data_IF_674817779352
#
_entry.id   IF_674817779352
#
_cell.length_a   1.000
_cell.length_b   1.000
_cell.length_c   1.000
_cell.angle_alpha   90.00
_cell.angle_beta   90.00
_cell.angle_gamma   90.00
#
_symmetry.space_group_name_H-M   'P 1'
#
loop_
_entity.id
_entity.type
_entity.pdbx_description
1 polymer ?
#
# COMPACT_ATOMS: atom_id res chain seq x y z
N UNK A 1 22.49 -10.35 15.14
CA UNK A 1 23.04 -9.92 13.87
C UNK A 1 22.70 -8.56 13.99
N UNK A 2 23.89 -7.98 13.11
CA UNK A 2 23.35 -6.08 12.66
C UNK A 2 22.47 -5.94 12.20
N UNK A 3 21.27 -5.48 12.44
CA UNK A 3 20.58 -4.87 11.72
C UNK A 3 20.89 -3.79 10.61
N UNK A 4 20.26 -4.27 9.57
CA UNK A 4 20.59 -3.29 8.51
C UNK A 4 19.66 -2.26 8.19
N UNK A 5 20.04 -1.06 7.57
CA UNK A 5 19.26 0.35 7.55
C UNK A 5 18.24 -0.30 6.37
N UNK A 6 16.47 0.41 6.46
CA UNK A 6 15.43 0.45 5.16
C UNK A 6 16.81 0.56 4.34
N UNK A 7 17.27 1.21 3.98
CA UNK A 7 17.83 1.85 2.63
C UNK A 7 18.73 0.08 1.92
N UNK A 8 19.44 -0.21 2.88
CA UNK A 8 20.28 -1.74 2.70
C UNK A 8 19.06 -2.54 2.25
N UNK A 9 18.18 -2.49 2.97
CA UNK A 9 16.75 -3.57 2.71
C UNK A 9 16.65 -4.08 1.43
N UNK A 10 15.93 -2.36 0.98
CA UNK A 10 15.66 -2.04 -0.20
C UNK A 10 16.58 -2.57 -1.47
N UNK A 11 18.10 -2.26 -1.14
CA UNK A 11 19.23 -2.08 -2.61
C UNK A 11 19.20 -3.82 -2.08
N UNK A 12 19.28 -4.73 -1.33
CA UNK A 12 19.22 -5.79 -1.33
C UNK A 12 17.89 -6.57 -2.14
N UNK A 13 16.85 -6.04 -1.73
CA UNK A 13 15.63 -6.54 -2.49
C UNK A 13 15.47 -6.19 -4.18
N UNK A 14 15.84 -5.12 -4.77
CA UNK A 14 16.25 -4.90 -5.46
C UNK A 14 16.97 -5.45 -6.51
N UNK A 15 18.20 -5.85 -5.62
CA UNK A 15 19.34 -6.72 -6.70
C UNK A 15 18.71 -8.24 -6.69
N UNK A 16 18.13 -8.41 -5.35
CA UNK A 16 17.03 -10.53 -5.72
C UNK A 16 16.46 -9.75 -7.30
N UNK A 17 15.50 -9.05 -7.69
CA UNK A 17 14.77 -9.13 -8.23
C UNK A 17 15.73 -8.52 -9.52
N UNK A 18 16.56 -8.20 -9.94
CA UNK A 18 17.74 -8.01 -10.72
C UNK A 18 18.13 -9.40 -11.09
N UNK A 19 18.10 -9.86 -10.50
CA UNK A 19 18.84 -11.26 -10.69
C UNK A 19 17.38 -12.72 -10.87
N UNK A 20 16.17 -12.15 -10.88
CA UNK A 20 15.16 -12.62 -11.48
C UNK A 20 14.88 -13.38 -9.86
N UNK A 21 14.98 -13.22 -9.04
CA UNK A 21 14.50 -13.88 -7.74
C UNK A 21 13.54 -12.57 -7.07
N UNK A 22 12.29 -13.46 -6.77
CA UNK A 22 11.36 -12.55 -5.67
C UNK A 22 11.70 -12.58 -4.44
N UNK A 23 12.27 -11.27 -3.71
CA UNK A 23 12.85 -10.78 -2.68
C UNK A 23 11.86 -11.90 -0.94
N UNK A 24 11.04 -12.07 -1.56
CA UNK A 24 10.15 -13.08 -0.51
C UNK A 24 10.66 -14.67 -0.73
N UNK A 25 11.25 -14.97 -1.54
CA UNK A 25 11.54 -16.27 -1.45
C UNK A 25 12.73 -16.57 -0.67
N UNK A 26 13.08 -17.98 -0.34
CA UNK A 26 14.15 -18.16 -0.09
C UNK A 26 15.41 -18.46 -0.59
N UNK A 27 16.50 -17.39 0.05
CA UNK A 27 17.65 -17.13 -1.43
C UNK A 27 17.86 -15.48 -1.83
N UNK A 28 16.76 -14.87 -1.66
CA UNK A 28 16.98 -13.36 -1.41
C UNK A 28 18.09 -12.79 -0.50
N UNK A 29 18.54 -13.36 0.01
CA UNK A 29 19.65 -12.58 0.79
C UNK A 29 18.97 -11.91 1.77
N UNK A 30 17.52 -12.02 1.86
CA UNK A 30 17.05 -11.11 3.30
C UNK A 30 16.43 -12.16 4.27
N UNK A 31 16.46 -11.62 5.53
CA UNK A 31 16.09 -12.43 6.62
C UNK A 31 14.61 -11.66 6.65
N UNK A 32 14.00 -12.85 7.53
CA UNK A 32 12.26 -12.39 7.69
C UNK A 32 11.57 -11.79 8.27
N UNK A 33 12.76 -10.56 9.24
CA UNK A 33 12.31 -9.25 9.42
C UNK A 33 11.98 -8.05 8.25
N UNK A 34 13.32 -8.44 7.34
CA UNK A 34 13.64 -7.43 6.38
C UNK A 34 12.95 -7.74 5.39
N UNK A 35 11.92 -9.02 4.87
CA UNK A 35 11.26 -9.63 4.23
C UNK A 35 9.87 -8.55 4.32
N UNK A 36 9.29 -8.97 5.58
CA UNK A 36 8.22 -7.32 6.42
C UNK A 36 8.41 -6.12 6.02
N UNK A 37 9.89 -5.77 5.75
CA UNK A 37 9.84 -4.10 5.73
C UNK A 37 9.82 -3.61 4.90
N UNK A 38 10.89 -4.53 3.45
CA UNK A 38 10.04 -4.89 2.38
C UNK A 38 8.67 -4.36 1.69
N UNK A 39 8.00 -5.55 1.87
CA UNK A 39 6.40 -5.67 1.69
C UNK A 39 5.59 -4.25 2.16
N UNK A 40 6.11 -3.77 3.45
CA UNK A 40 5.54 -3.10 3.97
C UNK A 40 5.68 -1.51 3.18
N UNK A 41 6.81 -0.92 2.82
CA UNK A 41 7.33 -0.13 2.03
C UNK A 41 6.72 -0.54 0.77
N UNK A 42 6.96 -1.37 0.22
CA UNK A 42 6.17 -1.59 -1.29
C UNK A 42 4.78 -0.98 -1.00
N UNK A 43 3.72 -2.00 -0.12
CA UNK A 43 2.53 -1.69 0.25
C UNK A 43 2.59 0.62 0.40
N UNK A 44 3.26 1.10 0.68
CA UNK A 44 3.10 2.30 1.30
C UNK A 44 4.08 2.91 0.18
N UNK A 45 4.52 2.84 -0.70
CA UNK A 45 5.13 3.43 -2.12
C UNK A 45 3.54 3.07 -3.40
N UNK A 46 2.97 1.92 -2.97
CA UNK A 46 1.59 1.86 -4.37
C UNK A 46 0.56 2.55 -3.30
N UNK A 47 0.32 2.77 -2.32
CA UNK A 47 -0.61 3.36 -1.39
C UNK A 47 -0.19 5.50 -2.43
N UNK A 48 1.18 5.74 -2.27
CA UNK A 48 1.47 7.01 -2.70
C UNK A 48 1.37 7.40 -4.00
N UNK A 49 1.70 6.43 -5.06
CA UNK A 49 1.34 5.94 -6.15
C UNK A 49 0.13 6.34 -6.72
N UNK A 50 -0.80 6.07 -6.19
CA UNK A 50 -2.01 5.54 -6.21
C UNK A 50 -2.68 7.26 -6.38
N UNK A 51 -3.91 7.51 -7.09
CA UNK A 51 -3.89 9.23 -7.13
C UNK A 51 -5.26 8.69 -5.50
N UNK A 52 -5.05 9.35 -4.65
CA UNK A 52 -6.10 9.71 -3.82
C UNK A 52 -7.59 8.95 -3.87
N UNK A 53 -7.81 10.20 -5.37
CA UNK A 53 -9.34 9.49 -5.52
C UNK A 53 -9.32 7.65 -6.19
N UNK A 54 -8.71 6.93 -5.91
CA UNK A 54 -8.99 5.89 -6.15
C UNK A 54 -9.06 4.68 -4.65
N UNK A 55 -8.03 5.40 -4.10
CA UNK A 55 -8.57 4.72 -2.49
C UNK A 55 -9.46 4.88 -1.74
N UNK A 56 -10.19 6.13 -1.70
CA UNK A 56 -11.31 6.94 -1.76
C UNK A 56 -12.04 6.52 -2.84
N UNK A 57 -12.70 5.79 -3.36
CA UNK A 57 -13.47 5.11 -4.17
C UNK A 57 -14.80 5.73 -3.95
N UNK A 58 -15.83 6.37 -4.95
CA UNK A 58 -16.91 7.66 -4.98
C UNK A 58 -17.38 7.54 -3.76
N UNK A 59 -16.74 8.54 -3.41
CA UNK A 59 -18.01 8.58 -2.06
C UNK A 59 -19.55 8.86 -2.05
N UNK A 60 -20.32 7.54 -2.12
CA UNK A 60 -21.79 7.14 -2.30
C UNK A 60 -22.18 8.30 -1.08
N UNK A 61 -22.61 9.44 -1.70
CA UNK A 61 -23.42 10.52 -1.49
C UNK A 61 -24.58 9.73 -1.30
N UNK A 62 -24.95 9.09 0.24
CA UNK A 62 -26.20 8.95 0.52
C UNK A 62 -26.78 9.97 1.04
N UNK A 63 -27.31 10.74 -0.55
CA UNK A 63 -28.44 11.81 -0.59
C UNK A 63 -29.85 11.12 -0.05
N UNK A 64 -29.57 10.47 1.34
CA UNK A 64 -31.11 10.24 1.84
C UNK A 64 -31.44 11.70 2.49
N UNK A 65 -32.09 12.35 1.00
CA UNK A 65 -32.67 13.59 0.99
C UNK A 65 -33.21 13.98 2.37
N UNK A 66 -33.14 15.30 3.08
CA UNK A 66 -34.23 15.59 4.13
C UNK A 66 -35.36 15.87 4.18
N UNK A 67 -36.38 15.11 3.71
CA UNK A 67 -37.78 15.14 3.30
C UNK A 67 -37.97 15.95 4.00
N UNK A 68 -37.72 17.39 4.45
CA UNK A 68 -38.90 18.25 4.84
C UNK A 68 -40.39 18.06 4.84
N UNK A 69 -40.96 18.30 5.92
CA UNK A 69 -42.78 17.87 5.93
C UNK A 69 -43.17 19.11 5.30
N UNK A 70 -42.39 19.57 4.68
CA UNK A 70 -43.47 20.94 3.75
C UNK A 70 -43.06 20.98 2.48
N UNK A 71 -42.39 19.65 2.26
CA UNK A 71 -42.79 19.48 0.44
C UNK A 71 -44.45 18.58 0.30
N UNK A 72 -44.66 18.39 1.11
CA UNK A 72 -45.95 18.23 0.87
C UNK A 72 -47.41 19.42 0.66
N UNK A 73 -47.20 20.25 -0.23
CA UNK A 73 -48.12 20.94 -1.15
C UNK A 73 -49.01 20.32 -1.65
N UNK A 74 -50.52 20.37 -1.07
CA UNK A 74 -51.72 19.90 -1.98
C UNK A 74 -51.83 18.46 -1.41
#
# INVERSE_FOLDING_TARGET
MKKRSLQEVMQAAENAIAQGLDPDQPGSGLTSEEQRMWVREQQLRWRLEKPLESIHGPRRRRGKGWRSKLARGL
#
